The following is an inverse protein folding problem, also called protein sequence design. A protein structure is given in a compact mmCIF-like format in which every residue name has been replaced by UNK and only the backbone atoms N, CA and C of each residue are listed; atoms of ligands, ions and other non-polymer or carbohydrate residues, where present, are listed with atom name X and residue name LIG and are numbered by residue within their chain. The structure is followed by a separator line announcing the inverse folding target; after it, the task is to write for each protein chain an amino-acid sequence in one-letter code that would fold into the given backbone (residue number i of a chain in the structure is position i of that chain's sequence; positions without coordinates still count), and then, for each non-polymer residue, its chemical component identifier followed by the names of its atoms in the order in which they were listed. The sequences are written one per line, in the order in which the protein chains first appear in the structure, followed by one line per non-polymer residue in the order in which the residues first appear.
data_IF_721237483967
#
_entry.id   IF_721237483967
#
_cell.length_a   1.000
_cell.length_b   1.000
_cell.length_c   1.000
_cell.angle_alpha   90.00
_cell.angle_beta   90.00
_cell.angle_gamma   90.00
#
_symmetry.space_group_name_H-M   'P 1'
#
loop_
_entity.id
_entity.type
_entity.pdbx_description
1 polymer ?
#
# COMPACT_ATOMS: atom_id res chain seq x y z
N UNK A 1 -0.37 2.08 -31.29
CA UNK A 1 -1.00 1.97 -30.05
C UNK A 1 -0.60 2.74 -29.16
N UNK A 2 -1.99 3.53 -28.55
CA UNK A 2 -1.70 4.53 -27.34
C UNK A 2 -1.14 3.48 -26.21
N UNK A 3 0.06 3.60 -25.54
CA UNK A 3 0.79 3.63 -24.07
C UNK A 3 0.59 4.67 -23.61
N UNK A 4 0.34 4.49 -22.15
CA UNK A 4 0.08 5.35 -21.29
C UNK A 4 1.37 6.55 -20.89
N UNK A 5 0.89 7.75 -20.43
CA UNK A 5 1.87 9.12 -20.99
C UNK A 5 2.22 8.53 -19.40
N UNK A 6 3.84 8.67 -19.45
CA UNK A 6 4.33 8.65 -17.77
C UNK A 6 4.46 10.50 -17.47
N UNK A 7 3.77 10.73 -16.40
CA UNK A 7 4.04 12.29 -15.99
C UNK A 7 4.49 12.06 -14.40
N UNK A 8 6.08 12.83 -14.70
CA UNK A 8 7.17 12.76 -12.87
C UNK A 8 7.25 14.37 -13.04
N UNK A 9 6.48 14.10 -11.65
CA UNK A 9 6.73 15.37 -11.43
C UNK A 9 7.59 15.79 -9.57
N UNK A 10 8.45 16.97 -10.09
CA UNK A 10 9.36 16.91 -8.23
C UNK A 10 8.79 18.81 -8.21
N UNK A 11 7.90 18.73 -6.82
CA UNK A 11 7.68 19.76 -6.43
C UNK A 11 8.78 20.11 -5.25
N UNK A 12 8.74 21.51 -5.31
CA UNK A 12 9.98 21.94 -4.06
C UNK A 12 9.29 23.23 -2.80
N UNK A 13 8.01 23.10 -3.17
CA UNK A 13 7.51 24.00 -1.66
C UNK A 13 7.60 23.33 -0.95
N UNK A 14 7.47 23.41 0.42
CA UNK A 14 7.17 22.75 1.91
C UNK A 14 6.13 22.23 2.48
N UNK A 15 5.99 21.89 3.42
CA UNK A 15 4.84 21.39 3.95
C UNK A 15 4.94 19.60 3.42
N UNK A 16 3.67 19.02 3.84
CA UNK A 16 3.65 17.52 3.10
C UNK A 16 2.46 17.58 2.07
N UNK A 17 1.61 18.53 1.70
CA UNK A 17 0.80 18.55 0.84
C UNK A 17 1.16 18.46 -0.69
N UNK A 18 0.95 17.49 -1.57
CA UNK A 18 0.92 17.57 -2.71
C UNK A 18 -0.03 18.41 -3.55
N UNK A 19 -1.05 18.94 -3.14
CA UNK A 19 -1.64 19.78 -4.05
C UNK A 19 -1.16 20.99 -4.52
N UNK A 20 -1.47 21.84 -5.49
CA UNK A 20 -0.78 22.90 -6.17
C UNK A 20 -1.29 24.17 -5.17
N UNK A 21 -0.07 25.00 -5.07
CA UNK A 21 -0.30 26.51 -4.62
C UNK A 21 -1.47 26.95 -4.98
N UNK A 22 -2.03 27.95 -4.06
CA UNK A 22 -3.45 28.09 -4.56
C UNK A 22 -2.46 29.85 -4.68
N UNK A 23 -3.19 30.09 -6.43
CA UNK A 23 -3.25 31.01 -7.54
C UNK A 23 -4.50 31.77 -7.26
N UNK A 24 -4.09 33.16 -7.13
CA UNK A 24 -5.06 34.30 -6.79
C UNK A 24 -6.01 34.09 -8.49
N UNK A 25 -7.22 34.03 -8.05
CA UNK A 25 -7.97 33.92 -9.31
C UNK A 25 -8.77 33.17 -10.14
N UNK A 26 -7.84 31.90 -9.76
CA UNK A 26 -7.75 30.74 -10.68
C UNK A 26 -7.97 29.19 -9.25
N UNK A 27 -7.22 29.42 -8.18
CA UNK A 27 -7.58 28.92 -7.19
C UNK A 27 -8.61 28.30 -6.70
N UNK A 28 -9.01 26.70 -6.08
CA UNK A 28 -9.98 26.39 -5.33
C UNK A 28 -9.97 26.35 -4.27
N UNK A 29 -10.85 26.87 -3.34
CA UNK A 29 -10.42 26.68 -1.51
C UNK A 29 -10.87 25.44 -1.69
N UNK A 30 -10.25 24.75 -0.70
CA UNK A 30 -10.60 23.15 -0.50
C UNK A 30 -9.94 22.19 -1.19
N UNK A 31 -9.03 22.68 -2.23
CA UNK A 31 -8.55 21.92 -3.60
C UNK A 31 -6.61 22.43 -3.81
N UNK A 32 -6.90 23.33 -3.56
CA UNK A 32 -5.51 24.11 -3.41
C UNK A 32 -4.69 24.74 -1.89
N UNK A 33 -3.79 25.03 -1.65
CA UNK A 33 -3.07 25.20 -0.51
C UNK A 33 -2.84 26.24 -0.80
N UNK A 34 -3.06 27.53 0.56
CA UNK A 34 -2.04 29.02 0.91
C UNK A 34 -0.75 28.80 0.90
N UNK A 35 -0.17 29.11 -0.09
CA UNK A 35 0.99 29.17 -0.30
C UNK A 35 1.87 30.10 0.26
N UNK A 36 3.41 30.85 1.25
CA UNK A 36 4.08 31.35 1.67
C UNK A 36 4.70 31.84 0.72
N UNK A 37 5.14 30.50 -0.03
CA UNK A 37 6.13 31.51 -0.90
C UNK A 37 5.46 30.58 -2.87
N UNK A 38 5.82 31.54 -3.80
CA UNK A 38 5.96 30.15 -5.16
C UNK A 38 6.17 29.23 -5.63
N UNK A 39 5.19 28.13 -5.33
CA UNK A 39 5.74 26.74 -5.55
C UNK A 39 6.37 26.36 -7.10
N UNK A 40 7.92 25.88 -7.04
CA UNK A 40 8.35 25.51 -7.71
C UNK A 40 8.20 24.26 -8.18
N UNK A 41 7.36 24.04 -9.39
CA UNK A 41 6.98 22.52 -9.94
C UNK A 41 7.66 22.35 -11.18
N UNK A 42 8.80 21.17 -11.13
CA UNK A 42 9.84 20.32 -12.25
C UNK A 42 9.00 19.63 -12.71
N UNK A 43 8.27 19.45 -14.21
CA UNK A 43 8.39 18.53 -14.75
C UNK A 43 9.58 17.35 -15.40
N UNK A 44 9.96 16.38 -14.89
CA UNK A 44 10.86 15.89 -15.46
C UNK A 44 11.26 14.43 -16.57
N UNK A 45 9.60 14.34 -16.80
CA UNK A 45 8.95 13.26 -17.88
C UNK A 45 9.84 13.13 -18.95
N UNK A 46 10.30 14.29 -19.61
CA UNK A 46 11.07 14.01 -20.88
C UNK A 46 12.59 13.19 -20.56
N UNK A 47 13.29 13.36 -19.70
CA UNK A 47 14.46 13.28 -19.08
C UNK A 47 14.62 11.66 -17.95
N UNK A 48 13.48 10.75 -17.89
CA UNK A 48 12.89 9.93 -17.18
C UNK A 48 13.39 8.54 -18.12
N UNK A 49 14.65 7.48 -17.39
CA UNK A 49 15.02 6.62 -17.86
C UNK A 49 14.34 5.21 -17.78
N UNK A 50 14.04 5.47 -16.44
CA UNK A 50 13.50 4.19 -15.68
C UNK A 50 12.66 5.22 -14.63
N UNK A 51 11.75 4.26 -13.70
CA UNK A 51 11.20 4.15 -12.74
C UNK A 51 11.05 3.00 -11.98
N UNK A 52 11.11 2.82 -10.42
CA UNK A 52 10.83 1.36 -9.83
C UNK A 52 9.78 2.00 -9.16
N UNK A 53 8.63 1.58 -8.85
CA UNK A 53 7.69 1.78 -7.53
C UNK A 53 7.37 -0.14 -6.86
N UNK A 54 7.15 0.06 -5.57
CA UNK A 54 7.02 -0.64 -4.64
C UNK A 54 6.23 0.03 -3.43
N UNK A 55 4.77 -0.60 -3.56
CA UNK A 55 3.74 -0.04 -2.31
C UNK A 55 3.22 -1.46 -2.43
N UNK A 56 2.90 -1.35 -0.87
CA UNK A 56 1.90 -2.38 -0.28
C UNK A 56 2.66 -3.65 0.79
N UNK A 57 2.13 -4.53 1.05
CA UNK A 57 3.08 -6.04 2.06
C UNK A 57 3.18 -6.82 1.29
N UNK A 58 4.19 -7.68 1.86
CA UNK A 58 4.71 -9.13 1.19
C UNK A 58 3.65 -10.16 1.70
N UNK A 59 3.83 -11.33 1.13
CA UNK A 59 2.63 -12.03 1.73
C UNK A 59 3.08 -12.71 3.14
N UNK A 60 4.04 -12.44 4.17
CA UNK A 60 4.77 -12.58 4.96
C UNK A 60 4.35 -11.49 5.95
N UNK A 61 4.12 -10.61 5.10
CA UNK A 61 3.85 -9.37 6.44
C UNK A 61 2.14 -8.66 6.78
N UNK A 62 1.29 -8.66 7.81
CA UNK A 62 0.50 -8.41 8.16
C UNK A 62 0.24 -7.10 8.56
N UNK A 63 1.32 -6.38 8.17
CA UNK A 63 1.42 -4.43 8.18
C UNK A 63 1.93 -4.36 6.82
N UNK A 64 1.23 -2.94 6.11
CA UNK A 64 1.48 -2.38 5.13
C UNK A 64 3.30 -2.16 5.46
N UNK A 65 4.05 -1.79 4.51
CA UNK A 65 5.65 -0.99 3.85
C UNK A 65 5.75 0.21 3.84
N UNK A 66 6.62 0.85 4.32
CA UNK A 66 6.81 1.45 3.77
C UNK A 66 7.06 2.20 1.91
N UNK A 67 5.90 2.84 1.59
CA UNK A 67 6.40 2.44 -0.56
C UNK A 67 7.64 3.16 -0.76
N UNK A 68 7.82 2.60 -1.82
CA UNK A 68 9.24 3.45 -2.18
C UNK A 68 9.17 3.48 -3.67
N UNK A 69 10.25 4.65 -4.46
CA UNK A 69 10.27 5.29 -5.52
C UNK A 69 12.10 5.05 -5.92
N UNK A 70 12.42 4.69 -6.61
CA UNK A 70 13.47 5.13 -7.73
C UNK A 70 13.14 5.38 -9.09
N UNK A 71 13.38 6.83 -9.46
CA UNK A 71 13.57 7.30 -10.43
C UNK A 71 14.61 7.72 -10.99
N UNK A 72 15.25 7.02 -12.29
CA UNK A 72 16.51 7.56 -12.77
C UNK A 72 16.13 8.62 -13.91
N UNK A 73 17.27 9.38 -13.95
CA UNK A 73 17.08 10.66 -14.96
C UNK A 73 18.19 10.50 -15.49
N UNK A 74 17.99 11.32 -17.18
CA UNK A 74 19.41 11.61 -17.68
C UNK A 74 19.51 13.01 -17.49
N UNK A 75 20.91 13.30 -17.03
CA UNK A 75 21.17 15.18 -16.01
C UNK A 75 22.06 15.77 -16.94
N UNK A 76 21.71 15.67 -18.28
CA UNK A 76 22.89 16.20 -18.90
C UNK A 76 24.12 17.41 -18.72
N UNK A 77 23.02 18.34 -17.93
CA UNK A 77 23.45 19.43 -17.85
C UNK A 77 23.68 19.42 -16.42
N UNK A 78 23.43 18.75 -15.99
CA UNK A 78 23.47 18.27 -13.96
C UNK A 78 22.46 19.51 -13.13
N UNK A 79 21.70 19.73 -13.89
CA UNK A 79 20.47 20.42 -13.08
C UNK A 79 20.01 20.02 -11.64
N UNK A 80 20.24 18.62 -11.36
CA UNK A 80 19.99 18.12 -10.43
C UNK A 80 20.95 17.33 -9.74
N UNK A 81 22.14 17.89 -9.82
CA UNK A 81 23.23 18.16 -9.23
C UNK A 81 23.24 18.37 -7.50
N UNK A 82 23.55 18.68 -6.07
CA UNK A 82 23.12 19.47 -5.40
C UNK A 82 24.35 20.48 -5.10
N UNK A 83 25.63 19.78 -5.87
CA UNK A 83 26.49 20.64 -5.75
C UNK A 83 27.29 21.85 -7.07
N UNK A 84 26.11 21.75 -8.06
CA UNK A 84 26.39 22.21 -9.23
C UNK A 84 25.63 23.83 -9.17
N UNK A 85 26.12 24.63 -8.41
CA UNK A 85 26.20 25.78 -8.18
C UNK A 85 25.61 26.92 -9.27
N UNK A 86 25.75 26.53 -10.34
CA UNK A 86 25.17 27.13 -11.72
C UNK A 86 24.00 26.37 -12.18
N UNK A 87 23.47 25.53 -11.31
CA UNK A 87 22.12 24.77 -11.72
C UNK A 87 21.06 25.61 -11.67
N UNK A 88 19.73 25.36 -12.21
CA UNK A 88 18.62 25.95 -12.21
C UNK A 88 18.10 25.49 -10.84
N UNK A 89 18.06 24.08 -10.37
CA UNK A 89 17.21 24.32 -8.67
C UNK A 89 18.53 23.74 -7.55
N UNK A 90 20.12 24.54 -7.92
CA UNK A 90 20.81 24.87 -6.52
C UNK A 90 19.93 25.00 -5.15
N UNK A 91 20.21 25.02 -4.38
CA UNK A 91 19.77 25.52 -3.15
C UNK A 91 18.23 24.36 -2.70
N UNK A 92 17.46 24.41 -3.92
CA UNK A 92 16.00 23.58 -3.97
C UNK A 92 16.25 22.24 -3.98
N UNK A 93 17.52 21.89 -4.11
CA UNK A 93 17.68 20.04 -3.98
C UNK A 93 17.87 19.47 -2.73
N UNK A 94 17.19 19.52 -1.40
CA UNK A 94 17.35 18.74 -0.48
C UNK A 94 16.44 18.11 -0.34
N UNK A 95 16.82 16.87 0.73
CA UNK A 95 15.97 15.92 0.92
C UNK A 95 14.50 16.56 1.96
N UNK A 96 13.67 15.42 1.63
CA UNK A 96 12.17 15.71 1.91
C UNK A 96 11.21 16.71 1.02
N UNK A 97 11.90 17.15 -0.63
CA UNK A 97 10.64 17.69 -1.11
C UNK A 97 10.19 16.44 -1.94
N UNK A 98 8.75 16.89 -2.19
CA UNK A 98 7.88 16.29 -2.87
C UNK A 98 7.87 16.03 -4.61
N UNK A 99 7.63 14.52 -4.72
CA UNK A 99 7.49 13.62 -6.00
C UNK A 99 6.41 13.07 -6.58
N UNK A 100 6.10 13.11 -7.51
CA UNK A 100 4.60 12.45 -8.06
C UNK A 100 4.67 11.83 -9.52
N UNK A 101 4.45 10.72 -9.50
CA UNK A 101 4.26 9.70 -10.67
C UNK A 101 2.79 9.29 -11.01
N UNK A 102 2.52 10.33 -11.73
CA UNK A 102 0.94 9.28 -12.63
C UNK A 102 1.37 9.39 -13.76
N UNK A 103 0.09 8.48 -14.42
CA UNK A 103 -0.19 7.84 -15.84
C UNK A 103 -1.37 8.40 -16.44
N UNK A 104 -1.16 8.86 -18.08
CA UNK A 104 -2.67 8.99 -18.25
C UNK A 104 -2.79 8.29 -19.49
N UNK A 105 -3.67 7.55 -19.61
CA UNK A 105 -4.25 6.50 -20.50
C UNK A 105 -5.70 7.23 -21.13
N UNK A 106 -6.02 7.38 -21.98
CA UNK A 106 -6.98 7.22 -22.78
C UNK A 106 -8.52 8.51 -21.94
N UNK A 107 -7.24 9.67 -21.74
CA UNK A 107 -7.88 11.17 -20.90
C UNK A 107 -7.51 11.14 -19.60
N UNK A 108 -7.63 9.55 -18.94
CA UNK A 108 -7.51 9.36 -17.50
C UNK A 108 -6.52 9.35 -17.05
N UNK A 109 -6.22 10.14 -16.15
CA UNK A 109 -4.97 10.46 -15.16
C UNK A 109 -5.26 9.19 -13.78
N UNK A 110 -4.15 8.38 -13.77
CA UNK A 110 -3.93 7.47 -12.61
C UNK A 110 -2.72 7.54 -12.03
N UNK A 111 -3.35 7.80 -10.37
CA UNK A 111 -1.85 8.32 -9.47
C UNK A 111 -1.18 6.47 -9.67
N UNK A 112 0.27 6.83 -9.67
CA UNK A 112 1.11 5.59 -9.41
C UNK A 112 1.85 5.71 -8.13
N UNK A 113 2.60 6.86 -7.56
CA UNK A 113 2.94 7.21 -6.24
C UNK A 113 2.97 8.68 -6.20
N UNK A 114 2.82 8.61 -4.85
CA UNK A 114 3.53 10.23 -4.88
C UNK A 114 3.79 10.13 -3.05
N UNK A 115 5.59 10.57 -3.31
CA UNK A 115 6.38 10.60 -1.30
C UNK A 115 7.28 12.39 -1.51
N UNK A 116 8.63 11.67 -0.40
CA UNK A 116 9.74 12.70 -0.14
C UNK A 116 10.41 11.94 -0.63
N UNK A 117 11.52 12.90 -1.07
CA UNK A 117 12.55 12.32 -1.90
C UNK A 117 13.64 12.63 -0.58
N UNK A 118 14.40 11.54 -0.56
CA UNK A 118 15.43 11.03 0.64
C UNK A 118 16.80 11.43 0.09
N UNK A 119 16.74 10.90 -1.18
CA UNK A 119 18.37 10.87 -1.89
C UNK A 119 18.72 11.08 -3.41
N UNK A 120 19.59 12.17 -3.53
CA UNK A 120 19.84 12.09 -5.07
C UNK A 120 21.50 11.95 -5.38
N UNK A 121 21.56 10.90 -6.20
CA UNK A 121 22.45 10.32 -6.71
C UNK A 121 22.89 10.53 -8.30
N UNK A 122 23.72 11.16 -8.24
CA UNK A 122 24.76 11.40 -9.65
C UNK A 122 26.20 10.85 -9.77
N UNK A 123 25.67 9.88 -11.14
CA UNK A 123 26.24 9.22 -11.46
C UNK A 123 27.07 9.75 -13.05
N UNK A 124 28.25 9.81 -13.12
CA UNK A 124 29.41 10.01 -14.49
C UNK A 124 29.75 8.69 -15.27
N UNK A 125 28.96 8.04 -16.07
CA UNK A 125 29.75 7.14 -16.85
C UNK A 125 30.18 7.30 -17.78
N UNK A 126 31.88 6.54 -17.84
CA UNK A 126 33.00 7.15 -18.56
C UNK A 126 32.73 6.42 -19.60
N UNK A 127 31.73 4.86 -20.25
CA UNK A 127 32.03 4.44 -21.09
C UNK A 127 32.04 4.16 -22.33
N UNK A 128 31.18 5.49 -22.57
CA UNK A 128 30.93 5.84 -24.34
C UNK A 128 31.44 6.72 -24.25
N UNK A 129 32.70 7.86 -23.91
CA UNK A 129 32.86 9.13 -24.53
C UNK A 129 32.50 10.08 -24.36
N UNK A 130 30.73 9.90 -24.57
CA UNK A 130 29.82 10.87 -24.08
C UNK A 130 29.80 11.42 -22.96
N UNK A 131 29.39 12.94 -22.33
CA UNK A 131 29.17 13.25 -21.25
C UNK A 131 27.77 12.87 -20.58
N UNK A 132 27.74 11.93 -20.71
CA UNK A 132 26.37 11.43 -19.63
C UNK A 132 26.21 11.68 -18.37
N UNK A 133 25.80 12.45 -17.50
CA UNK A 133 25.32 12.25 -16.49
C UNK A 133 23.95 11.63 -16.38
N UNK A 134 23.60 10.84 -15.08
CA UNK A 134 22.43 10.37 -14.77
C UNK A 134 22.20 10.95 -13.24
N UNK A 135 21.42 11.21 -13.01
CA UNK A 135 20.75 11.27 -11.42
C UNK A 135 19.79 10.63 -11.57
N UNK A 136 19.83 9.43 -10.33
CA UNK A 136 19.31 8.59 -9.45
C UNK A 136 18.18 9.10 -8.22
N UNK A 137 17.12 9.75 -8.66
CA UNK A 137 16.33 10.18 -7.23
C UNK A 137 15.62 8.86 -6.38
N UNK A 138 15.90 8.87 -5.32
CA UNK A 138 15.19 7.52 -4.16
C UNK A 138 14.08 8.84 -3.30
N UNK A 139 13.18 8.35 -3.58
CA UNK A 139 11.74 8.98 -2.76
C UNK A 139 10.97 7.58 -2.10
N UNK A 140 10.40 8.04 -0.99
CA UNK A 140 9.58 6.89 -0.20
C UNK A 140 8.05 8.08 0.64
N UNK A 141 7.12 7.24 0.97
CA UNK A 141 5.91 7.43 0.81
C UNK A 141 6.09 8.18 2.44
N UNK A 142 4.45 8.63 2.52
CA UNK A 142 4.53 8.99 3.53
C UNK A 142 4.52 8.77 5.22
N UNK A 143 4.69 7.11 5.23
CA UNK A 143 5.04 6.48 6.81
C UNK A 143 6.54 7.00 7.05
N UNK A 144 7.20 7.64 6.00
CA UNK A 144 8.81 7.91 6.20
C UNK A 144 8.80 9.14 7.36
N UNK A 145 7.42 10.11 7.53
CA UNK A 145 7.19 11.31 7.96
C UNK A 145 6.61 10.66 9.19
N UNK A 146 6.03 9.90 9.22
CA UNK A 146 5.31 9.42 10.43
C UNK A 146 5.87 8.64 11.48
N UNK A 147 7.30 7.73 10.40
CA UNK A 147 8.45 7.15 11.14
C UNK A 147 9.48 7.98 11.87
N UNK A 148 9.56 9.41 11.19
CA UNK A 148 10.66 10.25 12.22
C UNK A 148 9.83 11.31 13.00
N UNK A 149 8.44 11.62 12.95
CA UNK A 149 7.62 11.92 14.26
C UNK A 149 8.01 11.56 15.39
N UNK A 150 8.35 11.81 16.03
CA UNK A 150 8.32 11.47 18.05
C UNK A 150 7.26 12.32 18.25
N UNK A 151 6.21 11.02 19.37
CA UNK A 151 5.25 11.47 20.28
C UNK A 151 4.98 11.03 21.46
N UNK A 152 4.98 12.09 22.53
CA UNK A 152 4.63 11.16 23.86
C UNK A 152 3.21 10.74 24.12
N UNK A 153 2.51 11.81 24.08
CA UNK A 153 1.10 12.25 24.30
C UNK A 153 0.16 12.39 22.99
N UNK A 154 -0.85 11.78 22.73
CA UNK A 154 -2.07 11.91 21.68
C UNK A 154 -2.42 12.80 22.68
N UNK A 155 -3.30 13.78 21.98
CA UNK A 155 -4.35 15.10 22.60
C UNK A 155 -5.50 14.54 22.25
N UNK A 156 -6.59 14.94 22.90
CA UNK A 156 -7.79 14.16 22.89
C UNK A 156 -8.09 12.63 23.43
N UNK A 157 -6.90 11.98 23.41
CA UNK A 157 -6.82 10.35 23.31
C UNK A 157 -7.43 9.83 24.12
N UNK A 158 -9.08 8.94 24.67
CA UNK A 158 -9.53 8.63 25.77
C UNK A 158 -9.64 7.34 25.57
N UNK A 159 -9.79 6.65 27.13
CA UNK A 159 -10.60 5.58 26.90
C UNK A 159 -11.48 5.48 26.28
N UNK A 160 -12.58 4.32 25.07
CA UNK A 160 -13.36 4.51 24.58
C UNK A 160 -13.92 4.92 22.86
N UNK A 161 -12.70 5.61 22.95
CA UNK A 161 -12.32 6.20 21.53
C UNK A 161 -12.30 5.11 20.66
N UNK A 162 -13.47 4.74 19.22
CA UNK A 162 -12.91 4.13 18.28
C UNK A 162 -11.71 4.13 17.10
N UNK A 163 -10.97 3.37 17.12
CA UNK A 163 -9.60 3.23 16.39
C UNK A 163 -9.96 4.16 15.05
N UNK A 164 -10.07 4.45 14.51
CA UNK A 164 -10.46 5.58 13.27
C UNK A 164 -10.65 7.10 13.96
N UNK A 165 -11.32 6.86 15.51
CA UNK A 165 -10.97 8.24 15.74
C UNK A 165 -9.82 8.74 16.48
N UNK A 166 -8.77 7.73 16.71
CA UNK A 166 -7.61 7.56 17.36
C UNK A 166 -6.29 7.71 16.21
N UNK A 167 -6.66 6.86 15.03
CA UNK A 167 -5.97 7.77 14.35
C UNK A 167 -6.33 8.86 13.57
N UNK A 168 -7.05 9.36 13.31
CA UNK A 168 -7.20 10.81 13.18
C UNK A 168 -6.20 11.70 14.43
N UNK A 169 -6.61 11.37 15.75
CA UNK A 169 -5.89 11.93 16.65
C UNK A 169 -4.48 11.71 16.84
N UNK A 170 -3.80 10.95 16.34
CA UNK A 170 -2.56 10.80 16.20
C UNK A 170 -2.00 11.57 15.14
N UNK A 171 -2.81 11.86 13.81
CA UNK A 171 -2.42 12.68 12.66
C UNK A 171 -2.50 14.06 13.14
N UNK A 172 -3.34 14.25 14.07
CA UNK A 172 -3.47 15.67 14.69
C UNK A 172 -2.48 16.00 15.16
N UNK A 173 -1.95 15.24 16.23
CA UNK A 173 -0.57 15.59 16.84
C UNK A 173 0.62 15.77 16.15
N UNK A 174 0.70 15.00 15.06
CA UNK A 174 2.18 15.36 14.32
C UNK A 174 1.51 16.49 12.51
N UNK A 175 0.38 17.47 13.30
CA UNK A 175 -0.38 18.13 12.07
C UNK A 175 -0.48 17.86 10.83
N UNK A 176 -0.80 16.13 10.92
CA UNK A 176 -0.88 15.99 9.19
C UNK A 176 -2.46 16.77 8.41
N UNK A 177 -2.14 16.85 7.55
CA UNK A 177 -3.28 17.66 6.44
C UNK A 177 -4.40 16.83 6.56
N UNK A 178 -5.40 17.60 6.75
CA UNK A 178 -7.44 16.25 7.00
C UNK A 178 -7.36 16.05 5.23
N UNK A 179 -7.03 16.82 4.35
CA UNK A 179 -7.54 16.56 3.10
C UNK A 179 -6.61 15.38 2.37
N UNK A 180 -5.32 15.07 3.36
CA UNK A 180 -4.48 14.08 2.89
C UNK A 180 -4.29 12.60 3.59
N UNK A 181 -6.15 12.52 4.22
CA UNK A 181 -6.34 11.43 5.12
C UNK A 181 -8.02 10.33 4.36
N UNK A 182 -7.62 9.49 4.51
CA UNK A 182 -9.22 8.78 4.30
C UNK A 182 -8.66 7.46 5.55
N UNK A 183 -9.87 7.61 6.60
CA UNK A 183 -9.70 7.23 7.72
C UNK A 183 -11.40 6.81 8.25
N UNK A 184 -11.49 5.04 8.32
CA UNK A 184 -12.83 4.64 8.65
C UNK A 184 -13.20 4.94 10.03
N UNK A 185 -14.23 4.87 10.22
CA UNK A 185 -14.40 5.27 11.52
C UNK A 185 -13.94 4.11 12.69
N UNK A 186 -13.82 3.00 12.43
CA UNK A 186 -13.49 1.59 13.09
C UNK A 186 -14.19 1.04 13.46
N UNK A 187 -14.23 -0.69 14.23
CA UNK A 187 -15.08 -0.97 15.28
C UNK A 187 -14.48 -1.33 16.26
N UNK A 188 -13.19 -1.06 17.02
CA UNK A 188 -13.42 -1.30 18.02
C UNK A 188 -12.38 -0.03 18.89
N UNK A 189 -13.34 -0.33 20.39
CA UNK A 189 -12.92 0.70 21.36
C UNK A 189 -11.56 0.52 21.81
N UNK A 190 -10.74 2.07 22.11
CA UNK A 190 -9.57 2.18 22.44
C UNK A 190 -9.67 1.69 23.80
N UNK A 191 -7.76 1.23 24.36
CA UNK A 191 -7.86 1.75 26.21
C UNK A 191 -7.04 3.61 25.77
N UNK A 192 -6.92 4.27 27.04
CA UNK A 192 -6.76 5.53 26.67
C UNK A 192 -5.14 5.60 25.89
N UNK A 193 -4.52 6.65 25.71
CA UNK A 193 -3.20 6.46 25.17
C UNK A 193 -2.50 6.40 26.26
N UNK A 194 -0.99 5.64 26.04
CA UNK A 194 -0.43 4.92 26.98
C UNK A 194 0.60 5.84 27.23
N UNK A 195 0.84 6.71 26.85
CA UNK A 195 1.50 8.36 26.86
C UNK A 195 2.80 8.07 26.96
N UNK A 196 3.83 6.91 26.41
CA UNK A 196 5.25 6.86 26.08
C UNK A 196 5.73 7.39 25.09
N UNK A 197 7.02 7.72 24.84
CA UNK A 197 7.59 7.91 23.50
C UNK A 197 8.20 7.06 22.35
N UNK A 198 7.23 7.16 21.72
CA UNK A 198 7.42 6.27 20.40
C UNK A 198 7.10 7.22 19.07
N UNK A 199 7.23 6.46 18.25
CA UNK A 199 7.31 6.83 16.54
C UNK A 199 5.76 7.27 16.30
N UNK A 200 5.56 8.15 15.66
CA UNK A 200 3.95 7.95 15.07
C UNK A 200 3.20 6.86 14.64
N UNK A 201 3.70 6.80 13.48
CA UNK A 201 4.12 5.57 12.66
C UNK A 201 3.70 4.43 13.57
N UNK A 202 4.77 3.59 14.43
CA UNK A 202 4.38 3.06 16.02
C UNK A 202 2.78 2.91 16.17
N UNK A 203 2.79 4.16 16.39
CA UNK A 203 1.16 4.18 17.34
C UNK A 203 0.15 3.99 16.59
N UNK A 204 0.40 4.93 14.85
CA UNK A 204 -0.77 4.57 14.30
C UNK A 204 -0.87 2.88 14.04
N UNK A 205 0.40 2.17 13.61
CA UNK A 205 0.51 0.51 13.54
C UNK A 205 -0.03 -0.09 14.77
N UNK A 206 0.24 0.06 15.82
CA UNK A 206 -0.66 -0.53 17.19
C UNK A 206 -1.90 -0.11 16.84
N UNK A 207 -2.32 1.22 16.72
CA UNK A 207 -3.99 0.96 16.67
C UNK A 207 -4.48 0.42 15.44
N UNK A 208 -3.80 -0.10 14.29
CA UNK A 208 -4.50 -0.45 13.18
C UNK A 208 -4.97 -2.28 13.68
N UNK A 209 -3.24 -2.69 14.18
CA UNK A 209 -2.57 -3.98 14.82
C UNK A 209 -4.43 -4.14 15.69
N UNK A 210 -4.38 -3.34 16.78
CA UNK A 210 -5.73 -3.73 17.97
C UNK A 210 -6.81 -3.47 16.96
N UNK A 211 -7.04 -3.43 16.10
CA UNK A 211 -8.49 -3.05 14.97
C UNK A 211 -8.49 -4.32 14.10
N UNK A 212 -7.27 -4.89 14.11
CA UNK A 212 -7.31 -5.98 12.75
C UNK A 212 -7.62 -5.25 11.36
N UNK A 213 -7.10 -4.08 11.68
CA UNK A 213 -7.36 -3.18 10.22
C UNK A 213 -6.27 -2.73 9.63
N UNK A 214 -6.25 -2.64 8.64
CA UNK A 214 -5.43 -1.81 7.58
C UNK A 214 -4.99 -0.37 7.37
N UNK A 215 -3.50 -0.41 7.80
CA UNK A 215 -3.19 1.03 7.66
C UNK A 215 -2.04 1.28 6.39
N UNK A 216 -1.89 2.01 5.40
CA UNK A 216 -1.37 2.51 3.80
C UNK A 216 -1.50 4.10 3.83
N UNK A 217 -0.45 4.17 2.74
CA UNK A 217 -0.49 5.33 1.89
C UNK A 217 -0.40 4.77 0.71
N UNK A 218 -1.73 5.25 0.16
CA UNK A 218 -2.02 5.27 -1.31
C UNK A 218 -1.05 5.65 -2.17
N UNK A 219 -1.37 5.75 -3.60
CA UNK A 219 -1.06 6.23 -4.75
C UNK A 219 -0.71 7.74 -4.72
N UNK A 220 -1.47 8.43 -4.21
CA UNK A 220 -1.91 10.40 -4.56
C UNK A 220 -0.99 10.57 -3.21
N UNK A 221 -0.62 9.69 -1.96
CA UNK A 221 0.30 10.04 -0.83
C UNK A 221 -0.54 10.11 0.49
N UNK A 222 -1.80 9.82 0.87
CA UNK A 222 -3.18 9.96 1.32
C UNK A 222 -2.74 8.68 2.62
N UNK A 223 -2.69 9.06 4.12
CA UNK A 223 -2.89 7.81 4.95
C UNK A 223 -3.84 7.04 4.92
N UNK A 224 -4.33 5.96 4.36
CA UNK A 224 -5.71 5.40 4.30
C UNK A 224 -5.53 4.42 5.98
N UNK A 225 -6.67 4.78 6.50
CA UNK A 225 -7.20 3.28 7.70
C UNK A 225 -8.28 2.99 7.24
N UNK A 226 -8.54 1.27 6.99
CA UNK A 226 -9.93 0.63 6.91
C UNK A 226 -9.30 -0.46 8.18
N UNK A 227 -11.03 -0.42 8.28
CA UNK A 227 -11.04 -1.09 9.37
C UNK A 227 -11.31 -2.92 9.14
N UNK A 228 -11.92 -3.43 9.95
CA UNK A 228 -11.38 -5.05 9.62
C UNK A 228 -12.52 -5.62 8.28
N UNK A 229 -13.81 -5.00 8.84
CA UNK A 229 -15.37 -4.92 7.67
C UNK A 229 -15.30 -4.14 5.89
N UNK A 230 -14.30 -3.31 6.14
CA UNK A 230 -14.53 -2.79 4.54
C UNK A 230 -13.44 -4.12 3.76
N UNK A 231 -12.60 -4.23 4.48
CA UNK A 231 -11.16 -5.60 3.75
C UNK A 231 -12.19 -6.64 3.77
N UNK A 232 -13.50 -7.15 4.37
CA UNK A 232 -13.71 -8.02 4.21
C UNK A 232 -15.06 -7.80 3.19
N UNK A 233 -15.51 -6.33 2.86
CA UNK A 233 -16.43 -6.32 2.05
C UNK A 233 -16.25 -6.09 0.58
N UNK A 234 -15.03 -5.67 0.21
CA UNK A 234 -14.33 -5.78 -1.01
C UNK A 234 -14.62 -6.88 -1.16
N UNK A 235 -14.68 -8.19 -0.92
CA UNK A 235 -14.74 -9.23 -1.57
C UNK A 235 -16.03 -9.60 -2.43
N UNK A 236 -16.83 -9.26 -1.88
CA UNK A 236 -17.95 -9.19 -2.66
C UNK A 236 -18.20 -8.28 -4.01
N UNK A 237 -17.34 -7.93 -4.08
CA UNK A 237 -17.46 -7.28 -5.54
C UNK A 237 -16.84 -7.80 -6.52
N UNK A 238 -17.39 -7.65 -7.84
CA UNK A 238 -17.03 -8.27 -9.52
C UNK A 238 -15.64 -8.44 -9.65
N UNK A 239 -14.87 -9.40 -9.14
CA UNK A 239 -13.53 -9.59 -9.59
C UNK A 239 -12.81 -9.37 -11.11
N UNK A 240 -12.18 -8.46 -11.36
CA UNK A 240 -11.23 -8.78 -12.33
C UNK A 240 -10.86 -9.49 -12.82
N UNK A 241 -11.33 -10.34 -14.00
CA UNK A 241 -11.03 -11.44 -14.40
C UNK A 241 -9.41 -11.20 -14.66
N UNK A 242 -8.61 -12.38 -14.80
CA UNK A 242 -7.31 -12.45 -15.38
C UNK A 242 -7.24 -13.56 -15.95
N UNK A 243 -6.91 -14.69 -17.14
CA UNK A 243 -7.05 -15.67 -17.92
C UNK A 243 -6.08 -15.31 -18.67
N UNK A 244 -5.58 -17.18 -19.16
CA UNK A 244 -4.61 -17.22 -19.97
C UNK A 244 -5.76 -18.47 -21.29
N UNK A 245 -6.86 -18.00 -21.34
CA UNK A 245 -7.56 -18.99 -22.12
C UNK A 245 -8.73 -18.16 -22.61
N UNK A 246 -8.00 -16.59 -23.09
CA UNK A 246 -9.17 -15.65 -23.84
C UNK A 246 -10.51 -15.20 -23.19
N UNK A 247 -10.43 -16.00 -21.50
CA UNK A 247 -11.81 -15.52 -21.16
C UNK A 247 -11.55 -14.79 -20.08
N UNK A 248 -10.28 -14.02 -20.17
CA UNK A 248 -10.31 -12.72 -19.31
C UNK A 248 -9.40 -11.61 -19.60
N UNK A 249 -8.41 -10.66 -18.99
CA UNK A 249 -7.56 -10.34 -19.33
C UNK A 249 -5.89 -11.26 -19.41
N UNK A 250 -5.73 -10.99 -20.49
CA UNK A 250 -4.43 -11.75 -20.59
C UNK A 250 -3.47 -11.54 -19.55
N UNK A 251 -2.25 -12.23 -19.35
CA UNK A 251 -1.07 -11.76 -18.22
C UNK A 251 0.22 -12.25 -18.65
N UNK A 252 1.02 -11.88 -18.47
CA UNK A 252 2.68 -11.70 -18.37
C UNK A 252 3.00 -13.40 -17.77
N UNK A 253 3.10 -13.58 -16.62
CA UNK A 253 3.42 -14.17 -15.48
C UNK A 253 1.97 -14.46 -14.52
N UNK A 254 1.81 -15.59 -13.91
CA UNK A 254 1.63 -16.06 -12.02
C UNK A 254 1.87 -17.09 -11.90
N UNK A 255 2.28 -16.53 -10.55
CA UNK A 255 3.07 -17.67 -9.81
C UNK A 255 2.16 -18.06 -8.76
N UNK A 256 1.57 -19.92 -8.54
CA UNK A 256 1.19 -20.45 -8.28
C UNK A 256 2.48 -21.06 -7.31
N UNK A 257 2.16 -20.96 -6.13
CA UNK A 257 2.58 -21.16 -4.29
C UNK A 257 2.10 -22.35 -3.72
N UNK A 258 2.29 -23.48 -3.06
CA UNK A 258 2.29 -23.80 -2.13
C UNK A 258 3.03 -24.44 -0.95
N UNK A 259 3.31 -23.46 0.28
CA UNK A 259 4.11 -23.47 1.35
C UNK A 259 3.48 -23.47 2.66
N UNK A 260 4.30 -23.60 3.45
CA UNK A 260 4.03 -23.80 4.83
C UNK A 260 4.29 -22.45 5.42
N UNK A 261 4.14 -21.01 4.69
CA UNK A 261 4.10 -19.85 5.38
C UNK A 261 3.33 -19.53 6.01
N UNK A 262 2.33 -19.36 5.62
CA UNK A 262 0.87 -18.65 5.90
C UNK A 262 0.21 -19.43 6.81
N UNK A 263 0.47 -20.70 7.38
CA UNK A 263 -0.14 -21.78 7.94
C UNK A 263 0.53 -21.04 9.50
N UNK A 264 -0.53 -20.52 10.43
CA UNK A 264 -1.02 -20.25 11.92
C UNK A 264 -2.02 -20.96 12.53
N UNK A 265 -1.72 -21.92 13.22
CA UNK A 265 -2.45 -22.77 13.83
C UNK A 265 -2.62 -22.36 15.78
N UNK A 266 -1.68 -21.69 15.97
CA UNK A 266 -2.18 -21.31 17.05
C UNK A 266 -1.60 -19.54 17.63
N UNK A 267 -2.59 -18.99 17.79
CA UNK A 267 -2.63 -17.52 18.08
C UNK A 267 -2.21 -17.33 19.80
N UNK A 268 -1.52 -16.37 20.14
CA UNK A 268 -1.80 -15.83 21.09
C UNK A 268 -1.16 -14.04 21.14
N UNK A 269 -2.76 -14.06 21.62
CA UNK A 269 -2.87 -11.93 21.43
C UNK A 269 -3.51 -11.34 22.72
N UNK A 270 -2.27 -10.44 22.98
CA UNK A 270 -2.82 -9.98 24.32
C UNK A 270 -2.38 -8.44 24.31
N UNK A 271 -3.80 -7.71 24.71
CA UNK A 271 -3.69 -6.87 24.99
C UNK A 271 -2.96 -5.74 25.89
N UNK A 272 -2.61 -4.24 26.19
CA UNK A 272 -1.54 -3.80 27.49
C UNK A 272 -2.70 -3.90 28.59
N UNK A 273 -2.12 -4.45 29.40
CA UNK A 273 -2.49 -4.62 31.21
C UNK A 273 -3.64 -5.89 31.15
N UNK A 274 -3.78 -6.70 29.89
CA UNK A 274 -4.73 -7.62 29.87
C UNK A 274 -3.90 -9.06 30.27
N UNK A 275 -4.66 -9.98 30.27
CA UNK A 275 -4.14 -11.63 30.24
C UNK A 275 -4.46 -12.53 28.31
N UNK A 276 -3.53 -12.97 28.24
CA UNK A 276 -2.58 -13.33 26.90
C UNK A 276 -3.85 -14.56 26.51
N UNK A 277 -4.22 -14.18 25.06
CA UNK A 277 -5.68 -15.00 24.78
C UNK A 277 -5.31 -15.72 23.63
N UNK A 278 -5.39 -17.15 23.99
CA UNK A 278 -5.05 -18.20 23.11
C UNK A 278 -6.04 -18.99 22.44
N UNK A 279 -6.30 -18.75 21.04
CA UNK A 279 -7.07 -19.79 20.20
C UNK A 279 -5.50 -20.97 19.49
N UNK A 280 -6.25 -22.07 19.55
CA UNK A 280 -5.18 -22.96 18.69
C UNK A 280 -6.45 -24.18 17.45
N UNK A 281 -5.78 -24.48 16.71
CA UNK A 281 -6.34 -25.70 15.92
C UNK A 281 -5.56 -27.32 16.41
N UNK A 282 -5.98 -27.80 16.99
CA UNK A 282 -5.48 -29.18 16.83
C UNK A 282 -5.25 -30.41 15.88
N UNK A 283 -5.93 -30.65 14.99
CA UNK A 283 -6.33 -31.00 13.46
C UNK A 283 -5.10 -30.21 13.05
N UNK A 284 -5.00 -29.23 13.11
CA UNK A 284 -3.74 -28.36 12.08
C UNK A 284 -2.49 -28.73 12.51
N UNK A 285 -2.24 -28.26 13.77
CA UNK A 285 -1.05 -28.82 14.67
C UNK A 285 -0.60 -30.28 14.50
N UNK A 286 -2.02 -30.99 14.87
CA UNK A 286 -1.11 -32.54 14.28
C UNK A 286 -0.85 -32.98 12.72
N UNK A 287 -0.82 -31.99 11.40
CA UNK A 287 -1.13 -32.01 10.20
C UNK A 287 0.51 -31.54 9.87
N UNK A 288 0.56 -30.42 10.73
CA UNK A 288 1.73 -29.11 9.93
C UNK A 288 2.86 -29.06 11.10
N UNK A 289 2.34 -29.58 12.29
CA UNK A 289 3.12 -29.24 13.55
C UNK A 289 2.90 -27.75 13.76
N UNK A 290 3.24 -27.41 14.83
CA UNK A 290 3.17 -25.77 15.57
C UNK A 290 3.35 -24.91 14.99
N UNK A 291 2.53 -24.06 14.26
CA UNK A 291 2.78 -22.86 13.81
C UNK A 291 2.28 -21.76 14.55
N UNK A 292 3.07 -20.74 15.38
CA UNK A 292 2.58 -19.46 16.40
C UNK A 292 2.71 -18.36 15.91
N UNK A 293 1.43 -17.78 16.50
CA UNK A 293 1.65 -16.47 16.00
C UNK A 293 1.67 -15.57 17.14
N UNK A 294 2.41 -14.66 17.44
CA UNK A 294 2.12 -13.72 19.20
C UNK A 294 2.13 -12.08 18.42
N UNK A 295 1.36 -11.41 19.28
CA UNK A 295 0.97 -10.13 18.90
C UNK A 295 1.02 -9.95 20.13
N UNK A 296 1.20 -8.42 20.68
CA UNK A 296 1.08 -8.10 22.57
C UNK A 296 1.13 -6.49 22.44
N UNK A 297 0.73 -6.01 23.38
CA UNK A 297 0.65 -4.51 23.78
C UNK A 297 -0.68 -3.69 22.99
N UNK A 298 -1.29 -4.61 22.40
CA UNK A 298 -2.62 -3.66 21.79
C UNK A 298 -3.54 -2.98 22.90
N UNK A 299 -4.10 -2.53 21.83
CA UNK A 299 -4.84 -0.80 22.71
C UNK A 299 -6.62 -1.78 22.99
N UNK A 300 -7.08 -2.36 22.66
CA UNK A 300 -8.75 -2.91 22.63
C UNK A 300 -8.72 -2.74 24.06
N UNK A 301 -9.68 -2.92 24.23
CA UNK A 301 -10.21 -2.52 25.96
C UNK A 301 -10.51 -4.01 26.32
N UNK A 302 -11.07 -4.96 26.12
CA UNK A 302 -11.16 -5.83 26.76
C UNK A 302 -10.43 -7.08 26.22
N UNK A 303 -10.03 -8.62 26.88
CA UNK A 303 -9.37 -9.65 26.40
C UNK A 303 -10.57 -10.04 25.53
N UNK A 304 -11.48 -9.98 25.85
CA UNK A 304 -12.99 -11.01 24.83
C UNK A 304 -12.94 -10.44 23.69
N UNK A 305 -12.55 -9.28 23.05
CA UNK A 305 -11.96 -8.89 22.10
C UNK A 305 -10.22 -9.61 21.47
N UNK A 306 -9.75 -9.33 22.03
CA UNK A 306 -8.62 -10.15 22.09
C UNK A 306 -8.32 -11.68 21.85
N UNK A 307 -9.67 -11.85 22.41
CA UNK A 307 -9.68 -13.83 22.18
C UNK A 307 -10.32 -13.89 20.73
N UNK A 308 -10.99 -13.47 20.31
CA UNK A 308 -12.19 -13.04 19.17
C UNK A 308 -10.92 -12.93 17.98
N UNK A 309 -10.22 -12.11 17.83
CA UNK A 309 -8.67 -11.67 17.54
C UNK A 309 -8.04 -12.94 16.92
N UNK A 310 -7.61 -13.74 18.07
CA UNK A 310 -7.07 -14.91 18.23
C UNK A 310 -7.60 -15.93 17.67
N UNK A 311 -8.92 -16.16 17.55
CA UNK A 311 -9.96 -17.06 16.99
C UNK A 311 -10.07 -16.88 15.44
N UNK A 312 -10.39 -15.39 15.27
CA UNK A 312 -10.27 -15.17 13.32
C UNK A 312 -9.09 -15.69 13.04
N UNK A 313 -7.99 -15.14 13.56
CA UNK A 313 -6.35 -15.35 13.05
C UNK A 313 -6.49 -16.50 12.55
N UNK A 314 -6.47 -17.68 13.87
CA UNK A 314 -6.76 -19.35 13.50
C UNK A 314 -7.45 -19.79 12.45
N UNK A 315 -8.85 -19.65 12.56
CA UNK A 315 -9.83 -20.26 11.85
C UNK A 315 -9.21 -19.86 10.16
N UNK A 316 -8.77 -18.60 10.20
CA UNK A 316 -8.42 -18.15 8.74
C UNK A 316 -6.67 -18.62 7.92
N UNK A 317 -6.41 -19.01 8.89
CA UNK A 317 -4.66 -19.64 8.70
C UNK A 317 -4.73 -20.88 8.65
N UNK A 318 -5.29 -21.98 9.42
CA UNK A 318 -5.09 -22.85 10.30
C UNK A 318 -4.50 -24.14 9.21
N UNK A 319 -4.86 -24.02 8.12
CA UNK A 319 -5.06 -25.08 6.88
C UNK A 319 -4.02 -24.01 5.21
N UNK A 320 -3.72 -24.70 4.49
CA UNK A 320 -2.96 -24.20 3.22
C UNK A 320 -3.72 -24.26 2.10
N UNK A 321 -3.36 -23.91 1.62
CA UNK A 321 -3.70 -24.12 -0.13
C UNK A 321 -3.02 -23.15 -0.94
N UNK A 322 -3.45 -23.84 -2.33
CA UNK A 322 -2.73 -23.65 -3.50
C UNK A 322 -3.09 -22.09 -3.36
N UNK A 323 -2.11 -20.97 -3.74
CA UNK A 323 -2.26 -19.63 -4.02
C UNK A 323 -2.05 -19.04 -5.08
N UNK A 324 -2.20 -17.83 -5.68
CA UNK A 324 -1.39 -17.07 -6.56
C UNK A 324 -0.64 -15.94 -5.57
N UNK A 325 0.67 -16.11 -5.39
CA UNK A 325 2.08 -15.07 -4.97
C UNK A 325 1.81 -13.53 -5.66
N UNK A 326 1.62 -13.93 -7.06
CA UNK A 326 2.16 -13.02 -7.61
C UNK A 326 1.51 -13.17 -9.23
N UNK A 327 0.77 -11.62 -9.84
CA UNK A 327 0.58 -11.74 -11.34
C UNK A 327 1.26 -10.81 -11.53
N UNK A 328 1.49 -10.45 -12.71
CA UNK A 328 2.34 -9.95 -14.30
C UNK A 328 1.88 -9.41 -15.18
N UNK A 329 1.47 -8.16 -15.26
CA UNK A 329 1.10 -7.38 -16.50
C UNK A 329 1.81 -6.84 -17.31
N UNK A 330 2.18 -6.72 -18.73
CA UNK A 330 3.10 -6.34 -19.61
C UNK A 330 2.28 -5.38 -20.35
N UNK A 331 2.75 -4.00 -20.41
CA UNK A 331 1.95 -3.20 -21.28
C UNK A 331 2.25 -3.33 -22.76
N UNK A 332 3.20 -3.40 -22.83
CA UNK A 332 3.73 -3.86 -24.30
C UNK A 332 3.28 -4.76 -25.38
N UNK A 333 2.32 -5.86 -24.36
CA UNK A 333 2.11 -7.06 -25.31
C UNK A 333 0.36 -6.58 -25.76
N UNK A 334 0.17 -7.78 -26.03
CA UNK A 334 -1.04 -7.31 -27.61
C UNK A 334 -2.55 -7.52 -26.44
N UNK A 335 -2.43 -7.67 -25.35
CA UNK A 335 -3.72 -7.48 -24.15
C UNK A 335 -4.10 -6.09 -23.71
N UNK A 336 -4.01 -5.18 -24.80
CA UNK A 336 -4.82 -3.59 -24.81
C UNK A 336 -5.94 -3.43 -24.13
N UNK A 337 -5.94 -1.52 -24.40
CA UNK A 337 -7.19 -1.13 -23.31
C UNK A 337 -7.42 -2.08 -21.55
N UNK A 338 -7.78 -2.85 -21.90
CA UNK A 338 -8.32 -3.60 -20.40
C UNK A 338 -7.14 -4.33 -19.34
N UNK A 339 -6.15 -4.75 -20.38
CA UNK A 339 -4.65 -4.94 -19.49
C UNK A 339 -4.48 -3.81 -18.93
N UNK A 340 -4.03 -2.54 -19.73
CA UNK A 340 -4.00 -1.30 -19.71
C UNK A 340 -4.16 -0.63 -18.40
N UNK A 341 -5.68 -0.41 -18.46
CA UNK A 341 -6.84 -0.08 -17.59
C UNK A 341 -6.62 -0.81 -16.44
N UNK A 342 -6.20 -2.43 -16.12
CA UNK A 342 -6.47 -2.70 -14.82
C UNK A 342 -5.13 -2.98 -14.43
N UNK A 343 -3.98 -2.12 -15.27
CA UNK A 343 -2.31 -2.62 -14.79
C UNK A 343 -2.59 -1.21 -13.75
N UNK A 344 -2.85 0.16 -14.37
CA UNK A 344 -3.13 1.50 -13.89
C UNK A 344 -3.89 1.72 -12.48
N UNK A 345 -5.04 1.19 -12.70
CA UNK A 345 -5.87 1.73 -11.83
C UNK A 345 -6.27 0.65 -10.81
N UNK A 346 -6.00 -0.71 -10.54
CA UNK A 346 -6.30 -1.50 -9.50
C UNK A 346 -4.92 -1.34 -8.78
N UNK A 347 -5.44 -1.50 -7.10
CA UNK A 347 -5.05 -0.74 -6.07
C UNK A 347 -5.18 -2.46 -4.86
N UNK A 348 -4.32 -1.52 -3.52
CA UNK A 348 -4.82 -2.40 -2.63
C UNK A 348 -6.48 -2.88 -2.42
N UNK A 349 -6.39 -3.94 -1.72
CA UNK A 349 -8.01 -4.65 -2.07
C UNK A 349 -8.69 -4.65 -2.61
N UNK A 350 -8.57 -4.36 -3.91
CA UNK A 350 -9.24 -4.78 -4.93
C UNK A 350 -9.18 -6.60 -5.44
N UNK A 351 -10.54 -6.78 -5.82
CA UNK A 351 -10.76 -8.26 -5.97
C UNK A 351 -10.45 -8.65 -7.33
N UNK A 352 -9.56 -9.67 -7.31
CA UNK A 352 -9.08 -10.79 -8.77
C UNK A 352 -9.56 -11.78 -8.37
N UNK A 353 -9.85 -12.53 -9.97
CA UNK A 353 -9.67 -13.98 -10.39
C UNK A 353 -8.88 -14.23 -11.06
N UNK A 354 -8.14 -15.34 -10.95
CA UNK A 354 -6.61 -15.48 -11.84
C UNK A 354 -7.03 -17.11 -12.07
N UNK A 355 -6.92 -17.15 -12.99
CA UNK A 355 -7.69 -18.59 -14.21
C UNK A 355 -6.26 -18.81 -15.43
N UNK A 356 -5.38 -20.16 -14.85
CA UNK A 356 -4.72 -20.41 -15.41
C UNK A 356 -4.91 -21.99 -15.79
N UNK A 357 -4.53 -22.20 -17.16
CA UNK A 357 -4.51 -23.45 -17.69
C UNK A 357 -3.67 -24.51 -17.63
N UNK A 358 -3.23 -25.79 -16.92
CA UNK A 358 -2.24 -26.57 -16.90
C UNK A 358 -2.42 -27.56 -18.11
N UNK A 359 -0.96 -27.85 -18.05
CA UNK A 359 -0.26 -28.81 -18.86
C UNK A 359 -1.73 -30.00 -18.81
N UNK A 360 -2.64 -30.44 -20.18
CA UNK A 360 -3.42 -31.48 -19.67
C UNK A 360 -5.13 -30.89 -19.82
N UNK A 361 -4.97 -29.84 -19.60
CA UNK A 361 -6.08 -28.63 -20.15
C UNK A 361 -7.15 -28.65 -18.73
N UNK A 362 -6.33 -28.98 -17.60
CA UNK A 362 -7.87 -28.46 -16.41
C UNK A 362 -7.01 -27.30 -16.11
N UNK A 363 -8.06 -25.82 -15.78
CA UNK A 363 -7.99 -25.02 -15.56
C UNK A 363 -7.75 -25.14 -13.07
N UNK A 364 -6.89 -23.76 -12.71
CA UNK A 364 -6.88 -24.01 -11.74
C UNK A 364 -7.48 -22.07 -11.59
N UNK A 365 -8.01 -21.96 -10.94
CA UNK A 365 -8.97 -20.63 -10.33
C UNK A 365 -8.81 -20.56 -9.13
N UNK A 366 -8.85 -18.88 -8.81
CA UNK A 366 -8.82 -18.26 -7.26
C UNK A 366 -8.88 -17.12 -7.54
N UNK A 367 -9.94 -16.67 -6.69
CA UNK A 367 -10.26 -15.43 -6.30
C UNK A 367 -9.26 -14.56 -5.29
N UNK A 368 -8.82 -13.75 -5.12
CA UNK A 368 -7.79 -13.15 -4.38
C UNK A 368 -7.99 -11.87 -4.54
N UNK A 369 -7.20 -10.92 -3.47
CA UNK A 369 -7.04 -9.41 -3.57
C UNK A 369 -5.51 -9.15 -3.23
N UNK A 370 -5.63 -7.93 -3.94
CA UNK A 370 -4.41 -7.25 -4.04
C UNK A 370 -3.32 -6.06 -2.94
N UNK A 371 -2.45 -7.06 -2.76
CA UNK A 371 -1.76 -6.24 -1.08
C UNK A 371 -0.35 -5.61 -1.45
N UNK A 372 -0.14 -5.62 -2.73
CA UNK A 372 1.14 -4.92 -3.00
C UNK A 372 1.19 -4.43 -4.77
N UNK A 373 1.73 -3.45 -4.95
CA UNK A 373 1.77 -3.05 -6.68
C UNK A 373 3.05 -2.64 -7.01
N UNK A 374 3.19 -3.27 -7.56
CA UNK A 374 5.20 -2.88 -7.89
C UNK A 374 5.30 -2.04 -9.12
N UNK A 375 5.59 -1.29 -9.79
CA UNK A 375 5.42 -1.03 -11.25
C UNK A 375 7.45 -0.87 -11.71
N UNK A 376 8.17 -1.21 -12.85
CA UNK A 376 8.73 -1.28 -13.41
C UNK A 376 8.49 -0.55 -14.95
N UNK A 377 9.34 0.71 -15.10
CA UNK A 377 8.49 1.39 -16.33
C UNK A 377 10.00 1.35 -16.73
N UNK A 378 10.44 1.72 -17.95
CA UNK A 378 11.15 2.28 -18.89
C UNK A 378 10.75 2.36 -20.42
N UNK A 379 11.89 2.94 -21.26
CA UNK A 379 11.08 3.42 -22.35
C UNK A 379 10.53 2.53 -23.32
N UNK A 380 10.93 1.41 -23.43
CA UNK A 380 10.67 -0.02 -24.23
C UNK A 380 9.80 -0.88 -23.53
N UNK A 381 9.72 -0.88 -21.70
CA UNK A 381 9.05 -2.07 -21.03
C UNK A 381 8.00 -1.05 -19.88
N UNK A 382 7.20 -1.36 -20.08
CA UNK A 382 6.56 -1.19 -18.25
C UNK A 382 5.79 -2.55 -17.63
N UNK A 383 6.39 -2.84 -16.45
CA UNK A 383 5.65 -4.09 -15.79
C UNK A 383 5.00 -3.94 -14.98
N UNK A 384 3.98 -3.93 -14.47
CA UNK A 384 3.18 -3.97 -13.49
C UNK A 384 3.18 -5.48 -12.62
N UNK A 385 3.22 -5.71 -11.75
CA UNK A 385 3.28 -6.97 -10.61
C UNK A 385 2.33 -6.67 -9.79
N UNK A 386 1.40 -7.67 -9.45
CA UNK A 386 0.40 -7.59 -8.44
C UNK A 386 0.69 -8.64 -7.27
N UNK A 387 1.27 -8.30 -5.87
CA UNK A 387 1.16 -9.17 -4.94
C UNK A 387 -0.15 -9.61 -4.43
N UNK A 388 -0.46 -10.98 -4.33
CA UNK A 388 -1.55 -11.62 -4.17
C UNK A 388 -2.31 -12.46 -2.77
N UNK A 389 -2.86 -12.20 -1.95
CA UNK A 389 -3.17 -13.20 -0.97
C UNK A 389 -4.88 -13.53 -0.93
N UNK A 390 -4.73 -14.80 -0.41
CA UNK A 390 -6.82 -14.80 -0.21
C UNK A 390 -6.87 -13.90 0.66
N UNK A 391 -7.88 -13.34 0.49
CA UNK A 391 -8.64 -12.51 2.15
C UNK A 391 -8.82 -13.60 3.38
N UNK A 392 -8.79 -13.21 4.09
CA UNK A 392 -9.02 -13.91 5.27
C UNK A 392 -10.52 -13.07 5.75
N UNK A 393 -10.98 -14.32 5.16
CA UNK A 393 -12.67 -14.49 5.44
C UNK A 393 -13.10 -14.94 6.19
N UNK A 394 -13.79 -14.89 7.45
CA UNK A 394 -14.04 -15.48 8.88
C UNK A 394 -15.73 -14.67 8.89
N UNK A 395 -16.20 -14.61 7.21
CA UNK A 395 -17.68 -13.79 7.31
C UNK A 395 -18.48 -14.47 6.41
N UNK A 396 -19.62 -15.07 6.95
CA UNK A 396 -21.11 -15.25 6.25
C UNK A 396 -21.40 -14.45 4.75
N UNK A 397 -20.98 -14.25 3.70
CA UNK A 397 -21.72 -13.23 2.81
C UNK A 397 -22.82 -13.86 1.81
N UNK A 398 -23.90 -13.30 2.11
CA UNK A 398 -25.36 -13.55 1.80
C UNK A 398 -25.03 -13.95 -0.14
N UNK A 399 -25.77 -15.07 -0.55
CA UNK A 399 -25.76 -15.55 -1.57
C UNK A 399 -24.42 -15.73 -2.70
N UNK A 400 -22.78 -15.48 -1.61
CA UNK A 400 -21.86 -15.93 -2.35
C UNK A 400 -21.33 -17.89 -2.21
N UNK A 401 -21.41 -17.95 -3.16
CA UNK A 401 -20.97 -19.90 -3.66
C UNK A 401 -20.18 -20.18 -2.81
N UNK A 402 -19.36 -19.42 -2.11
CA UNK A 402 -17.61 -20.13 -1.52
C UNK A 402 -18.27 -19.72 -0.08
N UNK A 403 -18.55 -18.05 0.15
CA UNK A 403 -18.51 -17.91 1.48
C UNK A 403 -20.14 -17.62 2.11
N UNK A 404 -21.09 -17.71 1.13
CA UNK A 404 -21.96 -17.71 1.58
C UNK A 404 -23.00 -19.20 1.90
N UNK A 405 -22.54 -20.24 2.14
CA UNK A 405 -22.34 -21.65 2.62
C UNK A 405 -23.04 -21.96 4.20
N UNK A 406 -24.16 -22.16 4.82
CA UNK A 406 -24.41 -22.30 6.00
C UNK A 406 -23.85 -23.55 6.52
N UNK A 407 -23.85 -23.40 7.31
CA UNK A 407 -22.47 -24.50 8.12
C UNK A 407 -20.89 -24.42 8.02
N UNK A 408 -20.66 -23.69 6.89
CA UNK A 408 -19.27 -23.33 7.03
C UNK A 408 -18.33 -22.07 7.01
N UNK A 409 -19.50 -21.16 7.11
CA UNK A 409 -19.11 -19.76 7.23
C UNK A 409 -19.71 -18.88 8.54
N UNK A 410 -18.64 -18.48 9.55
CA UNK A 410 -19.67 -17.61 10.44
C UNK A 410 -20.35 -16.14 10.24
N UNK A 411 -21.07 -15.68 10.45
CA UNK A 411 -21.93 -14.85 10.85
C UNK A 411 -20.99 -13.80 11.50
N UNK A 412 -20.46 -12.87 10.67
CA UNK A 412 -19.61 -12.04 11.47
C UNK A 412 -20.83 -10.61 12.33
N UNK A 413 -20.48 -10.62 13.09
CA UNK A 413 -21.03 -9.32 14.08
C UNK A 413 -20.66 -8.13 14.10
#
# INVERSE_FOLDING_TARGET
MAIPVINAVINFSTGPSFAQAMILDTGVLDTNVLADSTAIIVDVSNRVNRIETNRGRTALSDQFQTGALTLRIVDQNGDFNPQNVSGPYYELLTPMKKVQITATYGSVTYPIFSGFITNYVTTYPDESGEDLAITTIQAVDAFRLAQLAQISTVTGATAGDLSGTRVNQILDTISWPLSMRDVDAGLTTMQADPGTNRTALAALSTVASSEYGSLYVDATGSFVFQDRSVTAGSIGGTPTVFADNATGIDYFDASWILNDVLIFNKATITRSGGTAQVASNQDSIDKYFLHSYFLDNLLMQTDAVALDYAQAYVASRAETSIRVDSIVLDLYTDNYNSGIIAALDLDFFDPIKVITTQPGGSTLEKTLQIFGVRMNISPNSWKTTFTTLEPVIDAFILNDTIYGTLDYNVLSY
#
